data_IF_954323725204
#
_entry.id   IF_954323725204
#
_cell.length_a   1.000
_cell.length_b   1.000
_cell.length_c   1.000
_cell.angle_alpha   90.00
_cell.angle_beta   90.00
_cell.angle_gamma   90.00
#
_symmetry.space_group_name_H-M   'P 1'
#
loop_
_entity.id
_entity.type
_entity.pdbx_description
1 polymer ?
#
# COMPACT_ATOMS: atom_id res chain seq x y z
N UNK A 1 -45.38 47.60 38.61
CA UNK A 1 -44.20 47.62 38.09
C UNK A 1 -43.52 46.49 38.77
N UNK A 2 -43.60 45.47 37.40
CA UNK A 2 -41.59 44.63 37.07
C UNK A 2 -40.94 44.55 38.72
N UNK A 3 -41.16 42.94 38.59
CA UNK A 3 -40.14 42.24 37.35
C UNK A 3 -40.23 40.37 37.73
N UNK A 4 -40.79 40.09 36.24
CA UNK A 4 -40.28 38.19 36.21
C UNK A 4 -38.83 38.04 36.20
N UNK A 5 -38.37 37.01 36.90
CA UNK A 5 -37.34 36.10 36.20
C UNK A 5 -37.58 34.71 35.88
N UNK A 6 -37.24 34.79 34.57
CA UNK A 6 -37.51 33.42 34.08
C UNK A 6 -35.80 32.96 33.80
N UNK A 7 -35.84 31.26 34.65
CA UNK A 7 -34.13 31.29 34.47
C UNK A 7 -34.81 30.52 33.46
N UNK A 8 -33.53 30.18 32.09
CA UNK A 8 -33.17 29.72 30.65
C UNK A 8 -32.47 28.98 31.15
N UNK A 9 -32.70 27.55 31.42
CA UNK A 9 -31.79 26.60 31.23
C UNK A 9 -31.03 26.18 29.74
N UNK A 10 -29.83 26.78 29.45
CA UNK A 10 -29.34 26.38 28.27
C UNK A 10 -28.84 25.30 28.01
N UNK A 11 -29.61 24.35 27.78
CA UNK A 11 -28.87 22.89 27.55
C UNK A 11 -27.80 22.59 26.47
N UNK A 12 -26.74 22.93 26.84
CA UNK A 12 -25.47 22.93 25.37
C UNK A 12 -25.54 21.55 25.55
N UNK A 13 -25.93 21.19 23.91
CA UNK A 13 -25.99 19.66 23.23
C UNK A 13 -24.41 19.24 22.89
N UNK A 14 -23.95 18.43 23.83
CA UNK A 14 -22.90 17.86 23.33
C UNK A 14 -22.89 17.31 21.71
N UNK A 15 -22.39 18.05 21.01
CA UNK A 15 -22.50 17.29 19.61
C UNK A 15 -21.09 16.41 19.81
N UNK A 16 -21.74 15.20 19.57
CA UNK A 16 -20.83 13.95 19.54
C UNK A 16 -20.32 14.04 18.16
N UNK A 17 -18.95 15.03 18.31
CA UNK A 17 -18.23 14.70 17.13
C UNK A 17 -17.89 13.18 16.81
N UNK A 18 -18.52 12.58 15.88
CA UNK A 18 -18.33 11.76 15.73
C UNK A 18 -16.66 11.70 15.47
N UNK A 19 -15.75 10.04 15.95
CA UNK A 19 -14.10 10.20 15.57
C UNK A 19 -14.41 9.92 14.53
N UNK A 20 -13.19 11.19 14.12
CA UNK A 20 -12.84 11.21 12.56
C UNK A 20 -12.66 10.29 12.16
N UNK A 21 -13.00 9.39 10.98
CA UNK A 21 -12.60 8.46 10.52
C UNK A 21 -11.10 7.92 9.95
N UNK A 22 -10.73 7.36 11.20
CA UNK A 22 -9.07 7.53 11.46
C UNK A 22 -8.71 7.41 9.65
N UNK A 23 -7.77 8.00 9.28
CA UNK A 23 -7.19 8.75 7.99
C UNK A 23 -6.69 7.04 7.18
N UNK A 24 -7.55 7.05 6.04
CA UNK A 24 -7.08 6.01 5.12
C UNK A 24 -5.56 6.05 4.90
N UNK A 25 -4.91 5.11 4.81
CA UNK A 25 -3.58 4.94 4.88
C UNK A 25 -3.23 5.14 2.91
N UNK A 26 -1.85 6.01 2.83
CA UNK A 26 -1.37 6.29 1.35
C UNK A 26 -0.46 5.83 0.94
N UNK A 27 -0.07 5.51 -0.72
CA UNK A 27 1.32 4.47 -0.52
C UNK A 27 2.54 5.36 0.00
N UNK A 28 2.80 6.70 0.10
CA UNK A 28 3.83 7.28 0.16
C UNK A 28 4.08 7.05 2.03
N UNK A 29 3.10 6.37 3.22
CA UNK A 29 3.57 6.49 4.22
C UNK A 29 4.49 4.51 4.14
N UNK A 30 3.90 4.12 3.11
CA UNK A 30 4.92 2.63 3.24
C UNK A 30 6.93 3.22 3.18
N UNK A 31 7.69 2.45 3.85
CA UNK A 31 9.22 2.01 3.74
C UNK A 31 9.41 2.14 2.07
N UNK A 32 10.67 2.50 1.76
CA UNK A 32 11.25 2.14 0.31
C UNK A 32 12.58 1.97 0.75
N UNK A 33 13.23 0.61 0.73
CA UNK A 33 14.36 0.10 1.13
C UNK A 33 15.12 1.03 0.43
N UNK A 34 16.41 1.95 1.06
CA UNK A 34 16.72 2.14 0.51
C UNK A 34 18.37 0.78 -0.20
N UNK A 35 18.10 -0.05 0.40
CA UNK A 35 19.19 -0.61 -0.13
C UNK A 35 18.94 -1.14 -1.37
N UNK A 36 17.64 -1.13 -1.51
CA UNK A 36 17.18 -2.19 -2.91
C UNK A 36 16.34 -1.09 -3.70
N UNK A 37 16.27 0.60 -3.35
CA UNK A 37 14.96 1.20 -4.43
C UNK A 37 15.45 2.63 -3.92
N UNK A 38 15.65 3.73 -5.39
CA UNK A 38 15.73 5.02 -5.24
C UNK A 38 14.58 5.68 -4.45
N UNK A 39 14.60 6.36 -3.61
CA UNK A 39 13.78 6.91 -2.74
C UNK A 39 12.10 7.17 -3.47
N UNK A 40 12.50 8.01 -4.73
CA UNK A 40 11.35 8.43 -5.57
C UNK A 40 10.99 7.57 -6.59
N UNK A 41 9.31 7.48 -6.50
CA UNK A 41 8.86 6.19 -7.59
C UNK A 41 9.14 6.50 -9.13
N UNK A 42 9.17 5.95 -9.40
CA UNK A 42 9.38 5.62 -11.44
C UNK A 42 8.11 6.64 -11.90
N UNK A 43 8.81 7.79 -12.74
CA UNK A 43 7.74 8.50 -13.60
C UNK A 43 7.46 7.59 -14.46
N UNK A 44 5.78 7.93 -15.07
CA UNK A 44 4.68 7.23 -16.01
C UNK A 44 5.56 6.77 -17.59
N UNK A 45 6.64 7.77 -17.54
CA UNK A 45 7.22 7.42 -19.03
C UNK A 45 8.17 6.44 -19.14
N UNK A 46 9.11 6.33 -17.56
CA UNK A 46 10.54 5.55 -17.18
C UNK A 46 9.91 4.30 -17.06
N UNK A 47 10.42 3.46 -17.62
CA UNK A 47 10.44 2.20 -18.42
C UNK A 47 8.73 1.36 -18.60
N UNK A 48 8.10 2.28 -19.44
CA UNK A 48 6.25 2.31 -19.06
C UNK A 48 6.13 0.77 -19.83
N UNK A 49 6.36 0.19 -20.79
CA UNK A 49 6.19 -1.31 -20.95
C UNK A 49 6.37 -1.99 -19.94
N UNK A 50 7.11 -1.58 -18.80
CA UNK A 50 7.48 -2.76 -17.99
C UNK A 50 6.79 -2.42 -16.70
N UNK A 51 6.65 -1.21 -16.46
CA UNK A 51 5.80 -1.06 -15.47
C UNK A 51 3.87 -1.17 -15.87
N UNK A 52 4.06 -0.91 -17.21
CA UNK A 52 2.43 -1.44 -17.70
C UNK A 52 2.50 -2.69 -17.91
N UNK A 53 3.16 -4.07 -17.92
CA UNK A 53 3.45 -5.51 -17.77
C UNK A 53 3.01 -5.60 -16.22
N UNK A 54 3.56 -5.10 -15.46
CA UNK A 54 3.70 -5.08 -13.77
C UNK A 54 2.11 -5.23 -13.21
N UNK A 55 1.30 -3.72 -13.57
CA UNK A 55 0.33 -3.54 -13.63
C UNK A 55 -0.39 -4.40 -13.92
N UNK A 56 -0.39 -4.47 -15.31
CA UNK A 56 -1.90 -5.28 -15.99
C UNK A 56 -1.45 -6.89 -15.30
N UNK A 57 -0.67 -7.51 -14.73
CA UNK A 57 0.03 -8.81 -14.41
C UNK A 57 -0.90 -8.69 -12.49
N UNK A 58 -0.57 -7.64 -12.12
CA UNK A 58 -1.30 -7.47 -10.03
C UNK A 58 -2.64 -7.38 -10.58
N UNK A 59 -3.46 -6.57 -11.72
CA UNK A 59 -4.44 -6.26 -12.11
C UNK A 59 -5.23 -7.47 -12.24
N UNK A 60 -4.53 -8.44 -12.90
CA UNK A 60 -5.38 -10.13 -13.31
C UNK A 60 -5.54 -11.11 -12.11
N UNK A 61 -4.48 -10.48 -11.34
CA UNK A 61 -4.45 -11.58 -9.58
C UNK A 61 -5.57 -10.97 -8.96
N UNK A 62 -5.30 -9.56 -8.33
CA UNK A 62 -6.48 -9.05 -7.23
C UNK A 62 -7.67 -9.08 -7.95
N UNK A 63 -7.67 -8.87 -9.41
CA UNK A 63 -9.51 -9.05 -9.67
C UNK A 63 -10.09 -10.66 -9.37
N UNK A 64 -9.34 -11.76 -9.35
CA UNK A 64 -9.29 -12.72 -8.91
C UNK A 64 -10.16 -12.69 -7.27
N UNK A 65 -9.05 -11.86 -6.49
CA UNK A 65 -9.98 -11.66 -5.07
C UNK A 65 -10.68 -10.28 -4.78
N UNK A 66 -11.54 -10.29 -5.90
CA UNK A 66 -12.31 -8.67 -6.22
C UNK A 66 -11.98 -8.02 -5.96
N UNK A 67 -10.77 -7.39 -6.23
CA UNK A 67 -10.14 -6.27 -5.99
C UNK A 67 -9.45 -5.71 -7.22
N UNK A 68 -9.43 -4.13 -7.68
CA UNK A 68 -8.85 -2.95 -8.42
C UNK A 68 -8.27 -2.37 -7.67
N UNK A 69 -7.20 -1.91 -8.44
CA UNK A 69 -6.06 -0.77 -7.99
C UNK A 69 -6.59 0.25 -8.33
N UNK A 70 -6.65 1.30 -7.29
CA UNK A 70 -6.83 2.56 -6.97
C UNK A 70 -5.73 3.20 -7.34
N UNK A 71 -4.75 3.06 -6.74
CA UNK A 71 -3.29 3.84 -6.74
C UNK A 71 -1.94 2.79 -6.45
N UNK A 72 -0.62 3.39 -7.42
CA UNK A 72 0.26 2.58 -7.56
C UNK A 72 1.53 3.66 -7.37
N UNK A 73 2.60 2.94 -6.57
CA UNK A 73 3.52 3.69 -6.57
C UNK A 73 4.80 2.36 -7.49
N UNK A 74 5.84 2.65 -8.27
CA UNK A 74 6.47 2.11 -8.98
C UNK A 74 7.91 2.21 -8.82
N UNK A 75 8.54 1.59 -8.38
CA UNK A 75 10.37 2.13 -8.27
C UNK A 75 11.30 0.60 -9.05
N UNK A 76 12.65 1.59 -9.36
CA UNK A 76 13.49 0.58 -9.62
C UNK A 76 13.90 -0.26 -8.54
N UNK A 77 14.04 -1.53 -8.85
CA UNK A 77 15.25 -2.22 -7.51
C UNK A 77 16.68 -1.87 -7.49
N UNK A 78 17.65 -1.37 -7.35
CA UNK A 78 18.35 -0.68 -7.01
C UNK A 78 19.54 -2.29 -5.76
N UNK A 79 19.97 -3.37 -7.04
CA UNK A 79 21.14 -4.26 -6.30
C UNK A 79 20.66 -5.74 -6.11
N UNK A 80 20.93 -6.38 -6.86
CA UNK A 80 21.34 -7.88 -6.17
C UNK A 80 22.72 -7.69 -5.13
N UNK A 81 22.50 -7.78 -3.95
CA UNK A 81 23.02 -8.18 -3.24
C UNK A 81 22.86 -10.01 -2.33
N UNK A 82 23.61 -10.56 -3.11
CA UNK A 82 24.18 -11.83 -2.53
C UNK A 82 23.84 -12.29 -1.41
N UNK A 83 24.40 -11.41 -0.49
CA UNK A 83 24.94 -11.65 0.88
C UNK A 83 23.54 -10.87 1.91
N UNK A 84 22.75 -10.35 1.43
CA UNK A 84 21.55 -10.36 2.04
C UNK A 84 20.42 -11.09 1.47
N UNK A 85 20.38 -12.39 0.59
CA UNK A 85 19.38 -13.14 0.69
C UNK A 85 18.71 -12.73 -0.59
N UNK A 86 17.54 -13.50 -0.98
CA UNK A 86 16.45 -13.35 -1.75
C UNK A 86 16.13 -11.97 -1.60
N UNK A 87 16.14 -11.14 -2.42
CA UNK A 87 15.32 -9.89 -2.24
C UNK A 87 13.93 -9.37 -2.33
N UNK A 88 12.93 -10.11 -2.69
CA UNK A 88 12.02 -10.39 -2.34
C UNK A 88 11.77 -10.43 -0.50
N UNK A 89 12.29 -11.58 0.08
CA UNK A 89 12.43 -11.65 1.13
C UNK A 89 12.77 -10.37 2.42
N UNK A 90 13.60 -9.77 1.78
CA UNK A 90 14.56 -8.35 2.62
C UNK A 90 13.43 -7.36 2.41
N UNK A 91 12.92 -7.15 1.45
CA UNK A 91 12.05 -5.84 0.88
C UNK A 91 10.81 -6.90 1.72
N UNK A 92 9.88 -7.66 1.97
CA UNK A 92 8.96 -8.22 2.10
C UNK A 92 8.80 -8.04 4.25
N UNK A 93 9.98 -8.32 4.49
CA UNK A 93 9.95 -8.50 5.98
C UNK A 93 10.46 -7.30 6.02
N UNK A 94 11.06 -5.92 5.58
CA UNK A 94 10.58 -4.48 6.14
C UNK A 94 9.61 -3.58 6.17
N UNK A 95 8.80 -4.12 4.51
CA UNK A 95 7.68 -3.42 4.51
C UNK A 95 6.64 -4.33 5.27
N UNK A 96 6.98 -6.05 5.71
CA UNK A 96 5.55 -6.41 6.40
C UNK A 96 5.63 -5.91 7.99
N UNK A 97 7.18 -5.74 8.45
CA UNK A 97 7.62 -4.99 9.66
C UNK A 97 6.42 -3.85 9.91
N UNK A 98 6.99 -2.64 8.79
CA UNK A 98 5.74 -1.64 8.88
C UNK A 98 4.75 -2.05 8.81
N UNK A 99 4.15 -2.97 8.28
CA UNK A 99 2.62 -2.77 7.92
C UNK A 99 2.30 -3.47 9.32
N UNK A 100 2.47 -4.69 9.95
CA UNK A 100 2.55 -4.67 11.24
C UNK A 100 2.30 -3.76 12.15
N UNK A 101 3.63 -3.11 12.47
CA UNK A 101 4.34 -2.14 13.92
C UNK A 101 3.15 -1.08 13.22
N UNK A 102 2.79 -0.31 12.23
CA UNK A 102 2.59 0.44 11.99
C UNK A 102 1.21 1.14 11.98
N UNK A 103 0.33 0.24 10.52
CA UNK A 103 -0.84 -0.23 10.17
C UNK A 103 -1.36 -1.42 10.99
N UNK A 104 -0.98 -1.73 12.06
CA UNK A 104 -1.73 -2.84 12.53
C UNK A 104 -1.96 -4.41 11.35
N UNK A 105 -1.65 -4.38 9.96
CA UNK A 105 -1.70 -4.49 9.08
C UNK A 105 -2.09 -6.28 9.05
N UNK A 106 -2.87 -7.28 8.49
CA UNK A 106 -2.62 -8.55 8.29
C UNK A 106 -2.39 -8.95 6.99
N UNK A 107 -1.46 -10.05 6.58
CA UNK A 107 -0.90 -10.49 5.20
C UNK A 107 -2.39 -11.75 5.18
N UNK A 108 -2.83 -11.71 4.12
CA UNK A 108 -3.71 -12.88 3.72
C UNK A 108 -4.05 -13.33 2.40
N UNK A 109 -2.42 -13.00 1.87
CA UNK A 109 -2.24 -13.29 0.38
C UNK A 109 -0.29 -13.32 0.49
N UNK A 110 0.50 -14.14 0.39
CA UNK A 110 1.48 -14.31 -0.12
C UNK A 110 1.60 -15.65 -1.24
N UNK A 111 2.10 -15.05 -2.53
CA UNK A 111 2.50 -16.20 -3.22
C UNK A 111 3.86 -15.29 -3.97
N UNK A 112 4.33 -16.74 -5.09
CA UNK A 112 5.54 -16.81 -5.91
C UNK A 112 4.38 -17.64 -7.22
N UNK A 113 4.75 -16.29 -8.43
CA UNK A 113 3.75 -16.95 -9.23
C UNK A 113 4.74 -17.18 -10.71
N UNK A 114 4.78 -18.36 -11.12
CA UNK A 114 5.29 -18.33 -12.56
C UNK A 114 4.86 -17.96 -13.88
N UNK A 115 3.73 -17.17 -12.93
CA UNK A 115 2.82 -16.81 -14.60
C UNK A 115 2.22 -15.50 -14.00
N UNK A 116 2.63 -14.54 -12.88
CA UNK A 116 2.59 -13.19 -12.68
C UNK A 116 3.01 -12.52 -12.07
N UNK A 117 3.46 -11.44 -11.39
CA UNK A 117 4.40 -10.64 -10.87
C UNK A 117 5.79 -11.53 -10.24
N UNK A 118 6.86 -11.71 -10.10
CA UNK A 118 7.69 -12.81 -9.51
C UNK A 118 7.31 -13.16 -8.52
N UNK A 119 6.99 -11.79 -7.33
CA UNK A 119 6.07 -12.04 -5.98
C UNK A 119 5.12 -11.53 -5.89
N UNK A 120 3.98 -11.70 -4.98
CA UNK A 120 3.00 -10.88 -4.93
C UNK A 120 2.42 -10.89 -3.29
N UNK A 121 2.22 -9.99 -2.37
CA UNK A 121 2.10 -10.20 -1.12
C UNK A 121 0.73 -9.47 -0.94
N UNK A 122 -0.44 -9.96 -0.32
CA UNK A 122 -1.34 -8.67 -0.11
C UNK A 122 -1.92 -8.12 1.50
N UNK A 123 -2.14 -7.73 1.57
CA UNK A 123 -2.47 -6.86 3.25
C UNK A 123 -3.89 -6.49 3.57
N UNK A 124 -4.36 -6.36 4.45
CA UNK A 124 -5.04 -5.84 5.01
C UNK A 124 -4.87 -4.68 6.45
N UNK A 125 -4.70 -3.75 6.47
CA UNK A 125 -4.65 -2.70 7.78
C UNK A 125 -6.40 -2.71 8.75
N UNK A 126 -5.72 -2.55 9.92
CA UNK A 126 -6.98 -2.82 10.51
C UNK A 126 -8.13 -1.62 10.40
N UNK A 127 -7.59 -0.38 9.81
CA UNK A 127 -8.87 0.14 9.34
C UNK A 127 -9.69 0.01 8.01
N UNK A 128 -9.14 -1.09 7.50
CA UNK A 128 -9.70 -1.55 6.45
C UNK A 128 -8.87 -1.36 4.89
N UNK A 129 -7.85 -0.94 4.67
CA UNK A 129 -7.49 -0.47 3.21
C UNK A 129 -6.89 -1.87 3.49
N UNK A 130 -6.60 -1.70 1.81
CA UNK A 130 -6.05 -3.29 1.33
C UNK A 130 -5.02 -3.42 0.56
N UNK A 131 -3.65 -3.59 0.36
CA UNK A 131 -2.25 -2.87 -0.23
C UNK A 131 -2.01 -4.05 -1.02
N UNK A 132 -1.68 -4.24 -2.10
CA UNK A 132 -0.59 -5.41 -2.61
C UNK A 132 0.51 -4.71 -2.90
N UNK A 133 1.79 -5.49 -2.60
CA UNK A 133 2.91 -5.57 -2.61
C UNK A 133 3.81 -6.46 -4.04
N UNK A 134 4.11 -6.02 -4.49
CA UNK A 134 4.06 -6.71 -6.60
C UNK A 134 6.01 -6.51 -6.67
N UNK A 135 6.47 -8.20 -6.99
CA UNK A 135 7.74 -7.79 -7.70
C UNK A 135 7.42 -8.29 -9.07
N UNK A 136 8.37 -7.62 -10.21
CA UNK A 136 8.39 -8.00 -11.51
C UNK A 136 9.59 -9.26 -11.95
N UNK A 137 9.42 -10.01 -12.73
CA UNK A 137 10.52 -10.62 -13.35
C UNK A 137 11.46 -9.35 -13.88
N UNK A 138 12.67 -9.76 -14.22
CA UNK A 138 14.02 -9.20 -14.41
C UNK A 138 13.54 -8.62 -16.00
N UNK A 139 13.64 -7.33 -15.60
CA UNK A 139 13.32 -6.41 -17.20
C UNK A 139 14.13 -6.70 -18.18
N UNK A 140 14.02 -6.17 -19.74
CA UNK A 140 14.80 -6.47 -20.83
C UNK A 140 16.41 -5.29 -20.72
N UNK A 141 16.36 -4.41 -19.77
CA UNK A 141 17.53 -3.47 -19.10
C UNK A 141 18.03 -4.44 -17.68
N UNK A 142 17.85 -5.57 -17.53
CA UNK A 142 18.58 -6.30 -16.22
C UNK A 142 17.90 -5.33 -15.40
N UNK A 143 16.53 -4.62 -14.83
CA UNK A 143 16.33 -4.15 -14.10
C UNK A 143 15.18 -4.74 -13.24
N UNK A 144 14.71 -4.84 -11.73
CA UNK A 144 13.61 -5.71 -11.27
C UNK A 144 13.08 -4.35 -10.94
N UNK A 145 11.69 -4.17 -10.30
CA UNK A 145 10.29 -3.58 -11.04
C UNK A 145 9.63 -3.87 -9.33
N UNK A 146 9.78 -3.11 -8.00
CA UNK A 146 8.42 -2.99 -7.26
C UNK A 146 7.88 -2.11 -7.18
N UNK A 147 6.32 -2.65 -6.91
CA UNK A 147 5.24 -1.51 -7.11
C UNK A 147 4.52 -2.10 -5.80
N UNK A 148 4.05 -0.96 -5.30
CA UNK A 148 2.96 -0.79 -4.29
C UNK A 148 1.72 -0.24 -4.77
N UNK A 149 0.29 -0.98 -4.27
CA UNK A 149 -0.75 -0.62 -4.51
C UNK A 149 -1.82 -0.52 -3.78
N UNK A 150 -2.71 0.41 -4.10
CA UNK A 150 -4.07 0.47 -3.24
C UNK A 150 -4.84 -0.16 -3.96
N UNK A 151 -5.62 -1.17 -2.92
CA UNK A 151 -6.85 -2.03 -3.57
C UNK A 151 -7.84 -1.47 -2.99
N UNK A 152 -9.09 -1.23 -4.19
CA UNK A 152 -10.19 -1.10 -4.00
C UNK A 152 -11.35 -2.14 -4.62
N UNK A 153 -12.16 -2.21 -3.58
CA UNK A 153 -13.43 -2.98 -3.91
C UNK A 153 -14.32 -2.77 -5.36
N UNK A 154 -14.23 -3.72 -6.03
CA UNK A 154 -14.54 -3.79 -7.69
C UNK A 154 -16.44 -3.63 -7.43
#
# INVERSE_FOLDING_TARGET
>A
MTRILTAVFFCIGFVGVAPAKDASMTLDQLPVPEAFSPRAPLGPTDQAEAQEALVAAVAGKVKREGYVITDRRIFNCVGYDPATGPQWVVLHAEVGNAMVDTFEAKEFYDHLDAKGPHHLSIWRTSHGDVIAVAQSYETSEGKVLVGYFMLGKE
#
